data_IF_478944138645
#
_entry.id   IF_478944138645
#
_cell.length_a   1.000
_cell.length_b   1.000
_cell.length_c   1.000
_cell.angle_alpha   90.00
_cell.angle_beta   90.00
_cell.angle_gamma   90.00
#
_symmetry.space_group_name_H-M   'P 1'
#
loop_
_entity.id
_entity.type
_entity.pdbx_description
1 polymer ?
#
# COMPACT_ATOMS: atom_id res chain seq x y z
N UNK A 1 10.42 34.26 -0.27
CA UNK A 1 10.32 33.76 -1.62
C UNK A 1 10.93 34.88 -2.85
N UNK A 2 9.96 36.08 -2.78
CA UNK A 2 10.67 36.77 -3.66
C UNK A 2 11.21 37.41 -3.80
N UNK A 3 12.01 37.83 -2.27
CA UNK A 3 13.43 38.40 -2.73
C UNK A 3 14.68 37.22 -2.87
N UNK A 4 14.80 35.89 -2.84
CA UNK A 4 14.83 34.67 -3.56
C UNK A 4 15.54 34.43 -4.78
N UNK A 5 13.99 35.22 -5.53
CA UNK A 5 13.86 35.22 -7.10
C UNK A 5 14.37 36.47 -7.94
N UNK A 6 14.31 37.57 -6.87
CA UNK A 6 14.68 38.99 -7.29
C UNK A 6 16.42 39.13 -7.53
N UNK A 7 17.29 38.27 -6.24
CA UNK A 7 18.57 38.26 -6.17
C UNK A 7 19.00 37.15 -7.05
N UNK A 8 18.39 35.76 -7.74
CA UNK A 8 18.61 35.44 -8.60
C UNK A 8 18.60 36.06 -10.28
N UNK A 9 17.48 36.75 -10.07
CA UNK A 9 17.28 37.37 -11.27
C UNK A 9 18.66 38.45 -11.38
N UNK A 10 19.00 39.07 -10.48
CA UNK A 10 20.35 40.01 -10.67
C UNK A 10 21.47 39.14 -10.98
N UNK A 11 21.73 38.05 -10.28
CA UNK A 11 22.74 37.76 -10.84
C UNK A 11 23.36 37.14 -11.44
N UNK A 12 21.89 36.77 -12.72
CA UNK A 12 22.13 36.37 -13.93
C UNK A 12 22.43 37.74 -15.05
N UNK A 13 21.83 38.50 -14.68
CA UNK A 13 22.05 39.80 -15.56
C UNK A 13 23.26 40.45 -14.93
N UNK A 14 23.91 40.17 -13.85
CA UNK A 14 25.39 41.46 -13.73
C UNK A 14 26.30 40.46 -14.00
N UNK A 15 26.14 38.85 -13.80
CA UNK A 15 27.26 37.58 -13.96
C UNK A 15 28.18 38.27 -12.98
N UNK A 16 28.29 38.83 -11.62
CA UNK A 16 29.02 39.07 -10.80
C UNK A 16 29.17 38.23 -10.07
N UNK A 17 30.59 37.73 -9.42
CA UNK A 17 30.61 36.32 -8.20
C UNK A 17 29.69 36.87 -6.62
N UNK A 18 29.80 37.90 -6.45
CA UNK A 18 29.36 38.81 -5.33
C UNK A 18 27.54 38.56 -5.20
N UNK A 19 26.96 39.00 -6.85
CA UNK A 19 26.02 38.83 -6.69
C UNK A 19 25.01 37.33 -6.44
N UNK A 20 26.08 36.48 -7.12
CA UNK A 20 25.57 34.74 -7.29
C UNK A 20 25.78 34.76 -5.17
N UNK A 21 27.13 35.25 -4.46
CA UNK A 21 27.20 34.90 -3.35
C UNK A 21 25.59 35.03 -2.33
N UNK A 22 25.67 36.67 -2.41
CA UNK A 22 24.28 36.91 -1.91
C UNK A 22 23.28 36.10 -2.20
N UNK A 23 22.68 35.87 -3.65
CA UNK A 23 21.80 34.43 -4.01
C UNK A 23 21.86 33.26 -3.00
N UNK A 24 22.87 32.76 -3.07
CA UNK A 24 23.24 31.53 -2.84
C UNK A 24 23.13 31.49 -0.84
N UNK A 25 23.32 32.71 -0.64
CA UNK A 25 22.94 32.85 1.06
C UNK A 25 21.81 33.09 1.16
N UNK A 26 20.82 33.86 -0.22
CA UNK A 26 19.12 33.98 0.92
C UNK A 26 18.92 32.76 0.57
N UNK A 27 18.80 32.21 -0.69
CA UNK A 27 18.48 30.65 -1.34
C UNK A 27 18.44 30.08 0.15
N UNK A 28 19.84 29.70 1.06
CA UNK A 28 19.83 28.78 1.91
C UNK A 28 19.04 28.85 3.26
N UNK A 29 18.74 30.62 3.95
CA UNK A 29 18.13 30.86 4.57
C UNK A 29 16.76 30.77 4.20
N UNK A 30 16.18 30.82 2.81
CA UNK A 30 14.83 29.77 2.69
C UNK A 30 14.82 28.56 2.73
N UNK A 31 15.81 28.21 2.36
CA UNK A 31 15.63 26.69 2.49
C UNK A 31 15.63 26.04 4.16
N UNK A 32 16.67 26.60 4.63
CA UNK A 32 16.39 26.50 6.37
C UNK A 32 14.93 26.98 6.86
N UNK A 33 14.39 28.06 6.63
CA UNK A 33 13.41 28.30 6.82
C UNK A 33 12.09 27.38 6.48
N UNK A 34 12.25 27.08 5.61
CA UNK A 34 11.23 26.16 4.68
C UNK A 34 11.26 24.50 5.70
N UNK A 35 12.70 24.42 5.77
CA UNK A 35 12.82 22.90 6.55
C UNK A 35 12.18 22.59 8.15
N UNK A 36 12.43 23.92 9.12
CA UNK A 36 12.10 24.31 10.13
C UNK A 36 10.57 24.47 10.42
N UNK A 37 9.68 25.16 8.94
CA UNK A 37 8.44 25.43 9.18
C UNK A 37 7.68 23.80 8.29
N UNK A 38 8.37 23.12 7.33
CA UNK A 38 7.74 21.73 7.66
C UNK A 38 7.92 20.97 8.95
N UNK A 39 8.88 20.75 9.44
CA UNK A 39 9.51 20.38 10.82
C UNK A 39 8.50 20.63 11.79
N UNK A 40 8.26 21.90 11.82
CA UNK A 40 6.62 22.13 13.16
C UNK A 40 5.76 21.97 12.68
N UNK A 41 5.09 22.07 11.57
CA UNK A 41 4.13 21.46 10.85
C UNK A 41 3.63 19.96 10.72
N UNK A 42 4.59 19.22 10.67
CA UNK A 42 4.25 17.59 10.87
C UNK A 42 5.20 16.98 12.80
N UNK A 43 5.45 17.95 13.23
CA UNK A 43 5.50 18.11 14.49
C UNK A 43 4.05 18.12 15.31
N UNK A 44 3.83 19.05 14.74
CA UNK A 44 1.96 19.62 15.09
C UNK A 44 0.95 18.72 14.79
N UNK A 45 1.35 17.96 13.62
CA UNK A 45 0.30 17.05 13.34
C UNK A 45 -0.09 15.71 13.75
N UNK A 46 1.66 14.90 13.82
CA UNK A 46 1.86 13.94 14.88
C UNK A 46 1.41 13.97 16.74
N UNK A 47 1.31 14.93 16.77
CA UNK A 47 0.71 15.70 18.37
C UNK A 47 -0.62 16.10 18.22
N UNK A 48 -1.32 16.35 17.26
CA UNK A 48 -3.09 16.11 17.23
C UNK A 48 -3.40 14.42 16.89
N UNK A 49 -2.72 14.30 16.55
CA UNK A 49 -3.01 12.67 16.20
C UNK A 49 -2.35 11.54 16.99
N UNK A 50 -1.94 11.76 18.35
CA UNK A 50 -1.20 10.52 19.23
C UNK A 50 -1.54 9.40 19.62
N UNK A 51 -3.49 9.92 19.53
CA UNK A 51 -3.81 8.40 20.03
C UNK A 51 -4.67 7.98 18.70
N UNK A 52 -4.23 8.13 17.32
CA UNK A 52 -5.19 7.52 16.27
C UNK A 52 -3.87 7.20 15.19
N UNK A 53 -3.46 5.79 15.13
CA UNK A 53 -2.44 5.36 14.51
C UNK A 53 -2.79 5.12 12.76
N UNK A 54 -4.08 5.11 12.45
CA UNK A 54 -4.72 5.20 10.95
C UNK A 54 -4.25 6.57 10.40
N UNK A 55 -3.94 7.95 11.35
CA UNK A 55 -3.27 9.23 10.71
C UNK A 55 -2.61 9.59 11.24
N UNK A 56 -2.07 8.70 12.22
CA UNK A 56 -0.04 8.60 12.23
C UNK A 56 0.13 8.39 10.77
N UNK A 57 -0.21 7.27 10.32
CA UNK A 57 0.29 6.08 9.39
C UNK A 57 -0.04 6.79 7.58
N UNK A 58 -1.27 7.22 7.52
CA UNK A 58 -1.44 8.50 6.94
C UNK A 58 -0.14 9.57 6.51
N UNK A 59 0.03 10.17 8.05
CA UNK A 59 1.18 11.28 7.33
C UNK A 59 2.54 11.32 7.62
N UNK A 60 2.92 9.97 7.67
CA UNK A 60 3.89 8.84 7.32
C UNK A 60 3.59 8.84 5.74
N UNK A 61 2.65 8.02 5.20
CA UNK A 61 2.84 8.15 3.82
C UNK A 61 2.98 9.21 3.12
N UNK A 62 2.02 10.59 3.51
CA UNK A 62 2.40 11.73 3.13
C UNK A 62 3.84 12.50 3.02
N UNK A 63 4.59 12.06 3.90
CA UNK A 63 5.74 12.30 4.22
C UNK A 63 6.95 11.73 3.54
N UNK A 64 6.54 10.36 3.34
CA UNK A 64 7.29 9.55 1.92
C UNK A 64 6.87 9.45 0.50
N UNK A 65 5.82 10.63 0.26
CA UNK A 65 5.00 10.77 -0.75
C UNK A 65 4.51 9.49 -1.70
N UNK A 66 3.92 8.43 -0.05
CA UNK A 66 3.36 7.13 -1.50
C UNK A 66 1.89 7.82 -1.36
N UNK A 67 1.81 7.76 -2.75
CA UNK A 67 0.49 7.41 -2.88
C UNK A 67 -0.46 6.38 -2.70
N UNK A 68 -1.61 6.41 -2.66
CA UNK A 68 -2.44 5.67 -3.01
C UNK A 68 -2.41 4.98 -4.39
N UNK A 69 -1.82 3.44 -4.64
CA UNK A 69 -2.09 3.37 -6.22
C UNK A 69 -3.69 3.13 -6.25
N UNK A 70 -3.93 3.39 -7.16
CA UNK A 70 -5.70 3.27 -7.97
C UNK A 70 -5.73 1.36 -7.83
N UNK A 71 -6.41 1.18 -6.70
CA UNK A 71 -6.53 -0.50 -6.61
C UNK A 71 -8.08 -0.66 -7.58
N UNK A 72 -8.60 -0.04 -8.52
CA UNK A 72 -9.73 -0.10 -9.69
C UNK A 72 -8.92 -0.75 -10.39
N UNK A 73 -9.88 -2.22 -10.84
CA UNK A 73 -9.86 -3.11 -12.16
C UNK A 73 -10.23 -2.62 -12.90
N UNK A 74 -9.87 -2.22 -14.23
CA UNK A 74 -10.02 -1.65 -15.43
C UNK A 74 -10.47 -2.78 -16.32
N UNK A 75 -9.33 -3.56 -16.82
CA UNK A 75 -9.99 -4.68 -17.52
C UNK A 75 -9.63 -5.65 -16.70
N UNK A 76 -10.00 -6.88 -17.13
CA UNK A 76 -9.43 -8.49 -17.41
C UNK A 76 -9.41 -8.93 -18.67
N UNK A 77 -8.25 -9.48 -18.63
CA UNK A 77 -7.60 -10.31 -19.73
C UNK A 77 -8.36 -12.07 -19.65
N UNK A 78 -9.01 -12.65 -20.78
CA UNK A 78 -9.39 -13.98 -20.29
C UNK A 78 -9.21 -14.88 -21.47
N UNK A 79 -7.69 -15.02 -21.91
CA UNK A 79 -7.25 -15.83 -23.36
C UNK A 79 -6.72 -14.26 -24.64
N UNK A 80 -7.72 -14.25 -25.28
CA UNK A 80 -7.52 -13.33 -26.21
C UNK A 80 -8.84 -12.52 -26.07
N UNK A 81 -9.69 -12.44 -24.80
CA UNK A 81 -10.58 -11.33 -24.67
C UNK A 81 -10.17 -10.47 -23.72
N UNK A 82 -10.64 -8.84 -23.95
CA UNK A 82 -10.44 -7.97 -22.81
C UNK A 82 -11.63 -7.55 -22.01
N UNK A 83 -11.77 -7.85 -21.40
CA UNK A 83 -13.18 -7.37 -20.75
C UNK A 83 -13.46 -6.53 -19.75
N UNK A 84 -13.34 -4.93 -19.87
CA UNK A 84 -13.99 -3.67 -19.23
C UNK A 84 -15.28 -3.24 -18.63
N UNK A 85 -16.34 -4.51 -19.08
CA UNK A 85 -17.89 -3.81 -17.96
C UNK A 85 -17.50 -4.37 -17.08
N UNK A 86 -17.99 -3.50 -15.80
CA UNK A 86 -17.99 -4.02 -14.31
C UNK A 86 -18.64 -5.41 -14.25
N UNK A 87 -20.15 -5.61 -14.50
CA UNK A 87 -20.88 -6.58 -13.92
C UNK A 87 -20.37 -7.83 -15.02
N UNK A 88 -19.75 -7.72 -16.45
CA UNK A 88 -19.04 -8.73 -16.87
C UNK A 88 -17.44 -9.40 -15.87
N UNK A 89 -16.84 -8.15 -15.63
CA UNK A 89 -15.60 -8.66 -14.61
C UNK A 89 -16.03 -9.39 -13.40
N UNK A 90 -17.24 -8.75 -12.79
CA UNK A 90 -17.93 -9.36 -11.89
C UNK A 90 -18.00 -11.20 -11.69
N UNK A 91 -18.54 -11.29 -12.56
CA UNK A 91 -19.03 -12.82 -13.15
C UNK A 91 -17.74 -13.38 -13.13
N UNK A 92 -17.08 -13.25 -13.81
CA UNK A 92 -15.82 -13.96 -14.43
C UNK A 92 -14.85 -14.46 -13.49
N UNK A 93 -14.66 -13.32 -12.72
CA UNK A 93 -14.03 -13.37 -11.10
C UNK A 93 -14.77 -14.09 -10.17
N UNK A 94 -16.12 -14.23 -10.22
CA UNK A 94 -16.99 -15.61 -9.60
C UNK A 94 -16.69 -16.58 -10.23
N UNK A 95 -17.10 -16.66 -10.95
CA UNK A 95 -17.04 -17.98 -11.86
C UNK A 95 -15.55 -18.83 -11.90
N UNK A 96 -14.64 -18.10 -11.80
CA UNK A 96 -13.42 -18.09 -11.62
C UNK A 96 -12.97 -19.09 -9.92
N UNK A 97 -13.06 -18.62 -8.87
CA UNK A 97 -13.13 -18.65 -7.66
C UNK A 97 -13.94 -19.62 -7.59
N UNK A 98 -14.97 -20.11 -7.83
CA UNK A 98 -16.26 -20.71 -7.80
C UNK A 98 -15.40 -22.42 -8.20
N UNK A 99 -15.18 -22.18 -9.76
CA UNK A 99 -14.54 -23.59 -10.32
C UNK A 99 -13.48 -24.06 -9.83
N UNK A 100 -12.16 -22.55 -9.30
CA UNK A 100 -11.15 -23.91 -9.44
C UNK A 100 -10.66 -24.21 -8.74
N UNK A 101 -11.84 -24.54 -7.06
CA UNK A 101 -11.45 -25.53 -5.92
C UNK A 101 -11.92 -27.07 -6.82
N UNK A 102 -13.06 -27.15 -7.42
CA UNK A 102 -13.08 -28.58 -8.12
C UNK A 102 -11.85 -28.71 -8.88
N UNK A 103 -11.56 -27.98 -10.02
CA UNK A 103 -10.80 -28.10 -11.12
C UNK A 103 -9.40 -28.84 -10.36
N UNK A 104 -8.98 -27.81 -9.05
CA UNK A 104 -7.46 -28.10 -8.11
C UNK A 104 -7.92 -29.81 -7.53
N UNK A 105 -9.31 -30.26 -7.31
CA UNK A 105 -9.68 -31.40 -6.52
C UNK A 105 -9.62 -32.22 -7.45
N UNK A 106 -9.91 -31.95 -8.69
CA UNK A 106 -10.03 -33.06 -10.14
C UNK A 106 -8.12 -33.47 -10.65
N UNK A 107 -7.40 -32.46 -10.08
CA UNK A 107 -5.93 -32.58 -10.58
C UNK A 107 -5.47 -33.59 -9.14
N UNK A 108 -5.89 -33.85 -8.41
CA UNK A 108 -5.38 -33.74 -6.67
C UNK A 108 -5.86 -35.43 -7.17
N UNK A 109 -6.21 -35.94 -7.67
CA UNK A 109 -7.08 -37.44 -7.50
C UNK A 109 -6.49 -38.45 -7.48
N UNK A 110 -4.96 -38.59 -7.97
CA UNK A 110 -4.09 -39.51 -8.45
C UNK A 110 -3.18 -39.79 -7.26
N UNK A 111 -3.19 -39.45 -5.95
CA UNK A 111 -2.30 -39.67 -4.72
C UNK A 111 -3.10 -39.62 -3.47
N UNK A 112 -3.88 -40.88 -3.07
CA UNK A 112 -4.07 -41.47 -2.13
C UNK A 112 -3.28 -42.06 -1.59
N UNK A 113 -2.16 -41.35 -1.35
CA UNK A 113 -1.30 -42.02 -0.32
C UNK A 113 -2.07 -42.39 0.93
N UNK A 114 -2.33 -43.71 0.87
CA UNK A 114 -2.96 -43.88 2.25
C UNK A 114 -2.44 -43.21 3.30
N UNK A 115 -2.99 -42.10 4.23
CA UNK A 115 -2.42 -41.22 4.99
C UNK A 115 -1.98 -41.87 6.12
N UNK A 116 -2.71 -43.20 6.07
CA UNK A 116 -2.47 -43.66 7.68
C UNK A 116 -1.31 -44.97 7.23
N UNK A 117 -0.47 -44.72 5.74
CA UNK A 117 0.95 -45.32 5.88
C UNK A 117 1.82 -44.78 6.68
N UNK A 118 1.65 -43.34 6.68
CA UNK A 118 2.22 -42.31 7.56
C UNK A 118 1.93 -42.20 9.37
N UNK A 119 1.04 -42.58 9.20
CA UNK A 119 0.46 -42.74 10.61
C UNK A 119 0.77 -43.99 11.09
N UNK A 120 1.94 -44.98 11.40
CA UNK A 120 2.26 -46.17 12.06
C UNK A 120 2.80 -45.19 13.41
N UNK A 121 2.03 -46.01 14.74
CA UNK A 121 2.25 -46.85 15.87
C UNK A 121 1.97 -45.13 17.17
N UNK A 122 1.21 -44.40 16.99
CA UNK A 122 0.56 -43.88 18.48
C UNK A 122 -0.71 -43.09 17.71
N UNK A 123 -1.79 -43.92 18.05
CA UNK A 123 -3.51 -43.40 18.29
C UNK A 123 -3.62 -44.06 20.09
N UNK A 124 -2.76 -44.10 21.17
CA UNK A 124 -3.67 -43.75 22.35
C UNK A 124 -3.66 -42.63 22.94
N UNK A 125 -3.88 -41.35 22.23
CA UNK A 125 -4.97 -40.34 22.31
C UNK A 125 -6.16 -39.72 21.13
N UNK A 126 -7.30 -40.45 22.10
CA UNK A 126 -8.56 -39.64 21.68
C UNK A 126 -8.20 -37.88 21.75
N UNK A 127 -8.39 -38.28 20.25
CA UNK A 127 -8.16 -36.68 19.77
C UNK A 127 -8.99 -36.54 18.66
N UNK A 128 -10.64 -36.52 19.41
CA UNK A 128 -11.86 -36.54 18.62
C UNK A 128 -11.81 -34.58 18.73
N UNK A 129 -11.65 -34.50 17.79
CA UNK A 129 -11.95 -33.06 17.04
C UNK A 129 -13.31 -33.22 16.53
N UNK A 130 -14.66 -32.66 17.32
CA UNK A 130 -15.62 -32.92 16.42
C UNK A 130 -15.74 -31.33 16.52
N UNK A 131 -16.20 -30.84 15.43
CA UNK A 131 -16.75 -29.58 15.09
C UNK A 131 -18.48 -29.70 15.32
N UNK A 132 -19.04 -28.56 16.73
CA UNK A 132 -19.99 -28.72 16.88
C UNK A 132 -20.77 -27.26 15.76
N UNK A 133 -22.06 -27.27 15.58
CA UNK A 133 -22.75 -26.55 14.66
C UNK A 133 -22.80 -24.78 15.90
N UNK A 134 -22.40 -23.58 15.39
CA UNK A 134 -22.62 -22.38 15.71
C UNK A 134 -23.84 -22.69 16.09
N UNK A 135 -24.78 -22.15 16.67
CA UNK A 135 -26.46 -21.49 16.39
C UNK A 135 -25.97 -20.02 16.51
N UNK A 136 -26.52 -19.67 16.00
CA UNK A 136 -26.94 -17.79 16.22
C UNK A 136 -28.05 -17.19 17.22
N UNK A 137 -26.68 -16.73 18.13
CA UNK A 137 -27.25 -16.22 19.30
C UNK A 137 -28.16 -15.21 19.20
N UNK A 138 -29.99 -15.65 19.72
CA UNK A 138 -31.06 -14.64 19.53
C UNK A 138 -30.80 -13.23 20.49
#
# INVERSE_FOLDING_TARGET
>A
MFERDRLKRKAILSDLSEDWSQYKHYRNNVNIAMREAKKVYYKSKFDKHQNNPNQAWRTINDILGRKKKDTMINELKLGNDTITSPMRMANCLNDYFTSIGGKIGDSCSEHTQNFGRHMSDNLNTSLEFTLHPVNESQ
#
